data_IF_923101978155
#
_entry.id   IF_923101978155
#
_cell.length_a   1.000
_cell.length_b   1.000
_cell.length_c   1.000
_cell.angle_alpha   90.00
_cell.angle_beta   90.00
_cell.angle_gamma   90.00
#
_symmetry.space_group_name_H-M   'P 1'
#
loop_
_entity.id
_entity.type
_entity.pdbx_description
1 polymer ?
#
# COMPACT_ATOMS: atom_id res chain seq x y z
N UNK A 1 -2.69 -19.82 -5.82
CA UNK A 1 -2.79 -20.92 -6.71
C UNK A 1 -3.34 -20.48 -8.10
N UNK A 2 -4.05 -20.58 -8.90
CA UNK A 2 -4.67 -20.04 -10.09
C UNK A 2 -4.16 -18.92 -10.62
N UNK A 3 -4.01 -17.96 -10.61
CA UNK A 3 -3.51 -16.07 -10.44
C UNK A 3 -1.52 -16.81 -10.88
N UNK A 4 -0.84 -17.60 -9.61
CA UNK A 4 0.64 -17.81 -9.74
C UNK A 4 0.53 -18.78 -10.53
N UNK A 5 -0.46 -19.91 -10.79
CA UNK A 5 -0.11 -20.47 -12.21
C UNK A 5 -0.41 -19.95 -13.74
N UNK A 6 -1.33 -18.73 -13.52
CA UNK A 6 -1.10 -17.96 -15.15
C UNK A 6 0.34 -17.54 -14.87
N UNK A 7 0.95 -16.44 -14.35
CA UNK A 7 2.29 -16.37 -13.91
C UNK A 7 3.58 -16.98 -14.28
N UNK A 8 3.35 -18.12 -13.95
CA UNK A 8 4.26 -19.16 -14.02
C UNK A 8 4.34 -19.76 -15.54
N UNK A 9 2.98 -19.89 -16.20
CA UNK A 9 3.15 -20.19 -17.74
C UNK A 9 3.15 -19.20 -18.59
N UNK A 10 3.24 -17.80 -18.14
CA UNK A 10 3.06 -17.03 -18.97
C UNK A 10 3.60 -15.29 -18.90
N UNK A 11 4.56 -15.69 -17.78
CA UNK A 11 5.20 -14.34 -17.02
C UNK A 11 6.22 -14.38 -15.90
N UNK A 12 7.26 -15.90 -16.13
CA UNK A 12 8.12 -16.33 -14.99
C UNK A 12 8.57 -15.62 -15.49
N UNK A 13 9.50 -14.75 -14.23
CA UNK A 13 10.63 -13.58 -13.92
C UNK A 13 10.16 -12.64 -14.45
N UNK A 14 9.26 -11.73 -15.24
CA UNK A 14 8.69 -10.85 -15.44
C UNK A 14 7.93 -9.86 -14.10
N UNK A 15 7.28 -8.72 -14.76
CA UNK A 15 7.25 -7.76 -13.50
C UNK A 15 5.47 -7.88 -13.34
N UNK A 16 4.98 -8.26 -14.43
CA UNK A 16 3.89 -8.11 -14.21
C UNK A 16 2.91 -9.32 -15.38
N UNK A 17 2.16 -10.15 -15.06
CA UNK A 17 1.10 -11.15 -15.99
C UNK A 17 0.37 -10.30 -16.55
N UNK A 18 -0.21 -10.58 -18.37
CA UNK A 18 -1.28 -9.86 -18.96
C UNK A 18 -1.77 -11.09 -19.26
N UNK A 19 -2.88 -11.42 -18.31
CA UNK A 19 -3.56 -13.33 -18.25
C UNK A 19 -4.53 -13.15 -19.29
N UNK A 20 -5.32 -12.12 -20.32
CA UNK A 20 -5.71 -12.19 -21.56
C UNK A 20 -5.06 -12.36 -22.96
N UNK A 21 -3.96 -11.70 -22.81
CA UNK A 21 -2.96 -12.19 -23.82
C UNK A 21 -2.07 -13.25 -23.73
N UNK A 22 -2.01 -13.48 -22.43
CA UNK A 22 -0.59 -14.90 -22.18
C UNK A 22 0.88 -14.61 -22.53
N UNK A 23 0.82 -13.12 -22.21
CA UNK A 23 1.93 -11.92 -21.81
C UNK A 23 2.57 -11.61 -20.51
N UNK A 24 3.12 -10.62 -21.06
CA UNK A 24 3.70 -9.69 -19.84
C UNK A 24 3.87 -8.59 -19.79
N UNK A 25 3.83 -7.68 -18.98
CA UNK A 25 4.87 -6.21 -19.03
C UNK A 25 5.97 -6.08 -18.31
N UNK A 26 7.02 -5.11 -18.45
CA UNK A 26 8.05 -4.85 -17.80
C UNK A 26 7.87 -3.12 -17.32
N UNK A 27 8.63 -2.65 -16.01
CA UNK A 27 8.72 -1.54 -16.13
C UNK A 27 10.30 -1.12 -14.74
N UNK A 28 10.19 -2.17 -14.09
CA UNK A 28 11.57 -2.97 -13.59
C UNK A 28 12.30 -3.89 -14.16
N UNK A 29 11.84 -4.58 -14.70
CA UNK A 29 12.59 -5.72 -15.49
C UNK A 29 12.89 -6.69 -14.18
N UNK A 30 12.61 -6.83 -13.69
CA UNK A 30 12.87 -7.30 -11.75
C UNK A 30 12.30 -8.23 -11.02
N UNK A 31 11.36 -9.12 -12.23
CA UNK A 31 10.15 -9.96 -11.71
C UNK A 31 9.23 -9.82 -10.68
N UNK A 32 8.91 -8.17 -10.30
CA UNK A 32 8.17 -7.84 -9.59
C UNK A 32 7.19 -9.01 -8.79
N UNK A 33 6.27 -9.21 -9.51
CA UNK A 33 4.94 -10.34 -9.05
C UNK A 33 5.75 -11.55 -7.87
N UNK A 34 6.99 -11.80 -8.81
CA UNK A 34 7.38 -12.63 -7.75
C UNK A 34 8.05 -12.32 -6.78
N UNK A 35 8.60 -11.33 -6.33
CA UNK A 35 9.15 -10.81 -5.51
C UNK A 35 8.49 -10.32 -4.43
N UNK A 36 6.88 -9.90 -4.41
CA UNK A 36 5.54 -9.30 -4.00
C UNK A 36 5.00 -10.71 -3.80
N UNK A 37 5.06 -11.72 -4.31
CA UNK A 37 4.25 -12.76 -3.87
C UNK A 37 5.26 -13.67 -3.01
N UNK A 38 6.61 -13.19 -2.71
CA UNK A 38 7.49 -14.46 -1.79
C UNK A 38 6.74 -14.62 -0.42
N UNK A 39 6.47 -13.73 0.29
CA UNK A 39 6.01 -13.73 1.40
C UNK A 39 4.26 -14.20 1.55
N UNK A 40 3.59 -14.15 0.60
CA UNK A 40 2.29 -14.59 0.62
C UNK A 40 2.85 -15.88 0.44
N UNK A 41 3.36 -16.70 -0.61
CA UNK A 41 3.77 -18.03 -0.64
C UNK A 41 3.89 -18.49 0.41
N UNK A 42 4.84 -17.94 1.50
CA UNK A 42 5.53 -18.34 2.58
C UNK A 42 4.14 -18.40 4.03
N UNK A 43 3.19 -17.84 4.02
CA UNK A 43 1.97 -17.35 4.80
C UNK A 43 1.21 -18.27 4.25
N UNK A 44 0.77 -18.44 3.13
CA UNK A 44 -0.55 -19.41 2.84
C UNK A 44 0.11 -21.12 2.83
N UNK A 45 1.61 -21.33 2.95
CA UNK A 45 2.23 -22.42 3.38
C UNK A 45 2.10 -22.75 1.80
N UNK A 46 2.80 -22.07 0.87
CA UNK A 46 2.51 -22.82 -0.62
C UNK A 46 4.20 -23.24 -0.91
N UNK A 47 4.64 -23.87 -0.09
CA UNK A 47 6.43 -23.88 0.18
C UNK A 47 7.15 -24.43 -1.01
N UNK A 48 6.55 -25.49 -1.94
CA UNK A 48 6.84 -25.90 -3.33
C UNK A 48 7.23 -24.41 -4.42
N UNK A 49 6.10 -23.40 -4.14
CA UNK A 49 5.94 -22.38 -5.59
C UNK A 49 6.83 -21.63 -4.89
N UNK A 50 6.98 -21.22 -3.33
CA UNK A 50 8.06 -20.63 -2.48
C UNK A 50 9.42 -21.52 -3.26
N UNK A 51 9.76 -22.56 -2.74
CA UNK A 51 11.41 -22.97 -3.44
C UNK A 51 11.93 -22.50 -4.61
N UNK A 52 10.67 -22.85 -5.51
CA UNK A 52 11.06 -22.64 -6.95
C UNK A 52 11.22 -20.79 -7.58
N UNK A 53 10.60 -20.06 -6.71
CA UNK A 53 10.49 -18.33 -6.43
C UNK A 53 11.81 -18.36 -6.39
N UNK A 54 12.47 -18.57 -5.13
CA UNK A 54 13.52 -18.70 -4.10
C UNK A 54 14.94 -19.09 -5.41
N UNK A 55 14.52 -20.02 -6.17
CA UNK A 55 15.90 -20.39 -7.23
C UNK A 55 15.98 -19.75 -7.81
N UNK A 56 14.65 -18.64 -8.72
CA UNK A 56 15.02 -17.67 -9.80
C UNK A 56 15.46 -16.73 -9.11
N UNK A 57 14.99 -15.95 -8.14
CA UNK A 57 15.82 -14.90 -7.05
C UNK A 57 17.62 -15.16 -6.41
N UNK A 58 17.51 -16.18 -6.67
CA UNK A 58 19.14 -17.12 -6.33
C UNK A 58 19.97 -16.87 -7.86
N UNK A 59 19.14 -17.58 -8.99
CA UNK A 59 19.95 -17.51 -9.81
C UNK A 59 19.60 -16.34 -11.05
N UNK A 60 18.73 -15.46 -10.85
CA UNK A 60 17.74 -14.64 -11.99
C UNK A 60 17.89 -12.98 -11.61
N UNK A 61 18.02 -12.69 -10.54
CA UNK A 61 17.49 -11.16 -9.56
C UNK A 61 19.01 -10.79 -9.67
N UNK A 62 19.07 -9.63 -10.76
CA UNK A 62 20.14 -9.03 -10.59
C UNK A 62 19.72 -7.22 -10.56
N UNK A 63 20.27 -6.59 -10.12
CA UNK A 63 20.40 -5.22 -9.52
C UNK A 63 21.22 -4.63 -10.89
N UNK A 64 22.05 -4.85 -11.56
CA UNK A 64 23.01 -4.48 -12.59
C UNK A 64 22.37 -3.87 -13.64
N UNK A 65 21.34 -3.81 -13.68
CA UNK A 65 20.59 -3.16 -15.30
C UNK A 65 20.73 -1.66 -15.32
N UNK A 66 20.54 -1.49 -16.55
CA UNK A 66 20.31 0.28 -16.70
C UNK A 66 19.30 0.25 -17.00
N UNK A 67 18.37 0.88 -15.61
CA UNK A 67 16.85 1.01 -15.72
C UNK A 67 16.74 2.12 -14.64
N UNK A 68 15.71 3.00 -14.60
CA UNK A 68 15.41 3.95 -13.87
C UNK A 68 13.91 3.32 -13.33
N UNK A 69 14.09 3.68 -12.26
CA UNK A 69 12.81 2.70 -10.76
C UNK A 69 12.51 3.85 -10.34
N UNK A 70 11.13 3.95 -10.00
CA UNK A 70 10.86 4.63 -8.94
C UNK A 70 11.05 4.37 -7.61
N UNK A 71 11.80 5.12 -6.85
CA UNK A 71 11.89 4.91 -5.47
C UNK A 71 11.18 4.41 -4.60
N UNK A 72 9.80 5.00 -4.38
CA UNK A 72 8.82 4.44 -3.79
C UNK A 72 8.13 3.18 -3.85
N UNK A 73 7.88 3.07 -5.45
CA UNK A 73 7.67 1.63 -5.64
C UNK A 73 8.34 0.67 -5.37
N UNK A 74 9.41 1.05 -5.59
CA UNK A 74 11.12 0.17 -5.79
C UNK A 74 11.43 -0.42 -3.98
N UNK A 75 10.90 0.63 -3.34
CA UNK A 75 11.07 0.16 -1.79
C UNK A 75 10.21 -0.61 -1.11
N UNK A 76 8.33 -0.40 -1.25
CA UNK A 76 7.50 -0.99 -0.53
C UNK A 76 7.74 -2.30 -1.31
N UNK A 77 7.78 -2.85 -2.77
CA UNK A 77 7.48 -4.09 -3.39
C UNK A 77 8.71 -4.77 -3.14
N UNK A 78 9.53 -4.42 -3.49
CA UNK A 78 11.20 -5.01 -3.67
C UNK A 78 11.75 -5.40 -2.77
N UNK A 79 11.86 -3.90 -1.94
CA UNK A 79 12.77 -4.10 -1.08
C UNK A 79 11.96 -4.53 0.26
N UNK A 80 11.02 -4.20 0.78
CA UNK A 80 9.83 -4.53 1.68
C UNK A 80 9.47 -6.20 1.41
N UNK A 81 9.43 -6.72 0.15
CA UNK A 81 8.99 -8.13 -0.04
C UNK A 81 10.26 -8.95 0.34
N UNK A 82 11.39 -8.19 0.01
CA UNK A 82 12.71 -9.06 0.27
C UNK A 82 12.92 -9.39 1.69
N UNK A 83 13.13 -7.74 2.58
CA UNK A 83 12.68 -7.77 4.06
C UNK A 83 12.34 -9.06 4.85
N UNK A 84 10.58 -8.36 4.24
CA UNK A 84 9.55 -9.43 5.32
C UNK A 84 9.72 -11.27 4.68
N UNK A 85 10.28 -11.50 3.92
CA UNK A 85 11.04 -12.57 3.29
C UNK A 85 11.66 -13.59 4.06
N UNK A 86 12.90 -12.47 3.96
CA UNK A 86 13.98 -12.71 5.00
C UNK A 86 13.37 -13.28 6.30
N UNK A 87 12.45 -12.12 7.32
CA UNK A 87 12.37 -12.31 8.32
C UNK A 87 11.20 -13.58 8.49
N UNK A 88 10.73 -13.77 7.98
CA UNK A 88 9.56 -15.02 7.83
C UNK A 88 10.39 -16.26 7.78
N UNK A 89 11.60 -16.64 7.13
CA UNK A 89 12.26 -17.49 6.76
C UNK A 89 13.61 -17.63 6.89
N UNK A 90 14.05 -16.67 7.94
CA UNK A 90 15.73 -16.59 8.36
C UNK A 90 16.45 -16.98 6.89
N UNK A 91 16.50 -16.81 5.59
CA UNK A 91 17.06 -17.19 4.83
C UNK A 91 17.90 -15.93 4.57
N UNK A 92 19.31 -15.71 4.56
CA UNK A 92 20.13 -14.61 4.26
C UNK A 92 19.66 -14.21 2.88
N UNK A 93 20.05 -15.07 1.99
CA UNK A 93 19.79 -14.60 -0.26
C UNK A 93 18.88 -13.55 0.14
N UNK A 94 17.99 -13.43 0.98
CA UNK A 94 16.77 -12.49 0.95
C UNK A 94 17.28 -11.08 1.43
N UNK A 95 17.96 -11.09 2.62
CA UNK A 95 18.96 -10.07 3.36
C UNK A 95 19.76 -9.31 2.13
N UNK A 96 20.56 -10.46 1.72
CA UNK A 96 22.05 -9.80 0.72
C UNK A 96 21.34 -9.05 -0.30
N UNK A 97 20.09 -9.63 -1.56
CA UNK A 97 19.40 -8.96 -2.26
C UNK A 97 18.65 -7.21 -1.84
N UNK A 98 17.82 -7.69 -0.25
CA UNK A 98 17.59 -6.20 0.00
C UNK A 98 18.62 -5.17 0.85
N UNK A 99 19.89 -5.34 0.79
CA UNK A 99 20.74 -4.93 1.18
C UNK A 99 21.38 -4.06 -0.21
N UNK A 100 21.30 -4.69 -0.66
CA UNK A 100 21.93 -4.82 -2.11
C UNK A 100 20.85 -3.76 -3.23
N UNK A 101 19.96 -4.19 -3.12
CA UNK A 101 18.83 -2.93 -3.87
C UNK A 101 18.89 -1.73 -3.24
N UNK A 102 18.68 -1.89 -1.84
CA UNK A 102 18.78 -0.43 -0.65
C UNK A 102 19.78 0.55 -0.83
N UNK A 103 20.89 0.03 -1.04
CA UNK A 103 22.18 0.55 -1.37
C UNK A 103 22.48 1.28 -2.46
N UNK A 104 21.39 0.70 -3.99
CA UNK A 104 21.65 1.29 -5.18
C UNK A 104 20.25 2.53 -4.99
N UNK A 105 19.21 2.72 -4.14
CA UNK A 105 18.78 3.80 -4.63
C UNK A 105 19.24 4.98 -3.83
N UNK A 106 20.09 4.65 -2.52
CA UNK A 106 20.59 5.86 -2.34
C UNK A 106 20.84 6.53 -2.97
N UNK A 107 21.54 7.00 -4.32
CA UNK A 107 21.60 8.24 -5.43
C UNK A 107 20.29 9.35 -5.06
N UNK A 108 19.17 8.89 -4.71
CA UNK A 108 17.63 9.37 -4.61
C UNK A 108 17.55 10.41 -3.70
N UNK A 109 18.42 10.44 -2.93
CA UNK A 109 18.68 11.34 -1.71
C UNK A 109 19.67 12.38 -1.63
N UNK A 110 20.80 12.34 -3.44
CA UNK A 110 21.47 12.94 -3.17
C UNK A 110 21.01 14.51 -3.84
N UNK A 111 20.02 14.99 -3.27
CA UNK A 111 19.25 16.55 -3.32
C UNK A 111 19.52 17.32 -2.21
N UNK A 112 19.49 19.07 -3.38
CA UNK A 112 19.94 20.05 -2.19
C UNK A 112 19.13 19.88 -0.46
N UNK A 113 18.19 19.19 -0.51
CA UNK A 113 17.24 19.32 0.27
C UNK A 113 16.93 18.44 1.53
N UNK A 114 17.93 17.01 0.80
CA UNK A 114 17.57 16.00 1.34
C UNK A 114 16.36 15.16 1.02
N UNK A 115 14.95 15.73 0.36
CA UNK A 115 13.95 14.89 -0.01
C UNK A 115 14.31 14.35 -1.42
N UNK A 116 14.44 13.60 -1.31
CA UNK A 116 14.80 12.75 -2.35
C UNK A 116 14.19 12.65 -3.86
N UNK A 117 14.75 12.52 -4.62
CA UNK A 117 13.80 12.54 -5.99
C UNK A 117 13.55 11.14 -6.45
N UNK A 118 12.07 11.10 -7.33
CA UNK A 118 11.15 10.40 -7.80
C UNK A 118 11.90 9.01 -8.18
N UNK A 119 12.60 9.24 -8.98
CA UNK A 119 13.04 8.08 -9.91
C UNK A 119 15.04 8.24 -9.65
N UNK A 120 15.42 6.53 -9.93
CA UNK A 120 16.94 6.22 -9.71
C UNK A 120 17.08 4.98 -10.82
N UNK A 121 18.46 5.20 -11.26
CA UNK A 121 18.58 4.08 -12.10
C UNK A 121 20.28 3.15 -11.12
N UNK A 122 18.69 2.12 -11.13
CA UNK A 122 19.67 0.95 -10.13
C UNK A 122 21.39 0.78 -10.84
N UNK A 123 21.33 0.63 -11.66
CA UNK A 123 22.78 0.13 -12.59
C UNK A 123 23.28 1.23 -12.44
N UNK A 124 23.35 3.32 -12.63
CA UNK A 124 24.53 3.46 -12.69
C UNK A 124 24.55 4.71 -11.70
N UNK A 125 23.77 4.59 -11.06
CA UNK A 125 23.85 5.00 -9.72
C UNK A 125 23.82 6.74 -9.63
N UNK A 126 22.39 7.28 -10.79
CA UNK A 126 22.23 8.62 -11.13
C UNK A 126 20.70 8.64 -10.75
N UNK A 127 20.62 10.12 -9.89
CA UNK A 127 18.74 10.23 -10.14
C UNK A 127 18.79 11.56 -10.53
N UNK A 128 16.84 11.71 -10.65
CA UNK A 128 16.62 12.68 -11.11
C UNK A 128 14.74 12.85 -10.59
N UNK A 129 14.61 14.57 -11.09
CA UNK A 129 12.69 13.88 -10.46
C UNK A 129 12.21 13.82 -12.28
N UNK A 130 11.07 14.12 -12.13
CA UNK A 130 10.48 13.73 -13.65
C UNK A 130 10.49 15.16 -14.21
N UNK A 131 10.94 14.79 -15.68
CA UNK A 131 10.97 15.61 -16.75
C UNK A 131 10.19 17.29 -16.63
N UNK A 132 9.01 17.36 -16.24
CA UNK A 132 8.08 18.17 -16.47
C UNK A 132 8.15 18.81 -14.46
N UNK A 133 9.04 18.78 -13.63
CA UNK A 133 9.33 19.26 -12.48
C UNK A 133 10.50 19.31 -11.35
N UNK A 134 10.70 19.55 -10.21
CA UNK A 134 11.80 19.09 -9.29
C UNK A 134 11.01 18.82 -7.96
N UNK A 135 9.67 18.80 -8.28
CA UNK A 135 8.69 18.30 -6.78
C UNK A 135 8.63 16.93 -6.79
N UNK A 136 8.80 16.30 -5.87
CA UNK A 136 8.59 15.01 -5.37
C UNK A 136 7.04 14.69 -4.95
N UNK A 137 6.56 13.65 -5.04
CA UNK A 137 5.19 13.29 -4.16
C UNK A 137 4.84 12.85 -2.94
N UNK A 138 4.77 13.40 -1.42
CA UNK A 138 4.68 13.30 -0.52
C UNK A 138 4.76 12.26 0.02
N UNK A 139 3.26 11.28 -0.44
CA UNK A 139 3.50 9.84 -0.20
C UNK A 139 5.05 9.33 -0.43
N UNK A 140 5.17 9.19 -1.22
CA UNK A 140 6.20 8.85 -2.06
C UNK A 140 7.74 8.93 -1.16
N UNK A 141 8.05 10.01 -0.89
CA UNK A 141 9.31 10.60 -0.07
C UNK A 141 8.80 9.86 1.49
N UNK A 142 7.51 9.67 1.67
CA UNK A 142 7.28 9.45 3.59
C UNK A 142 6.55 8.10 3.68
N UNK A 143 6.71 7.19 2.70
CA UNK A 143 6.33 6.00 2.53
C UNK A 143 7.62 5.10 2.42
N UNK A 144 8.88 5.03 2.57
CA UNK A 144 10.00 3.97 2.60
C UNK A 144 10.53 4.12 4.06
N UNK A 145 9.97 4.51 4.50
CA UNK A 145 10.59 4.86 6.40
C UNK A 145 10.92 3.68 6.90
N UNK A 146 9.89 2.68 6.97
CA UNK A 146 9.65 1.28 7.25
C UNK A 146 10.94 0.17 6.91
N UNK A 147 11.12 0.18 5.26
CA UNK A 147 12.10 -0.31 5.00
C UNK A 147 13.32 0.03 5.27
N UNK A 148 13.73 1.02 4.77
CA UNK A 148 15.33 1.63 5.29
C UNK A 148 15.47 1.95 6.76
N UNK A 149 14.49 1.81 7.79
CA UNK A 149 14.82 1.63 8.59
C UNK A 149 15.46 0.10 9.14
N UNK A 150 14.17 -0.81 9.10
CA UNK A 150 14.91 -1.83 9.07
C UNK A 150 16.14 -2.63 8.29
N UNK A 151 16.45 -1.86 7.41
CA UNK A 151 17.68 -2.43 6.86
C UNK A 151 18.95 -1.86 7.77
N UNK A 152 18.57 -1.23 8.60
CA UNK A 152 19.62 0.00 9.64
C UNK A 152 19.55 -0.97 11.21
N UNK A 153 18.68 -1.68 11.12
CA UNK A 153 18.41 -2.02 12.09
C UNK A 153 19.20 -2.93 13.13
N UNK A 154 19.42 -3.06 14.42
CA UNK A 154 20.68 -3.90 14.88
C UNK A 154 20.69 -5.19 14.35
N UNK A 155 19.64 -6.31 13.81
CA UNK A 155 19.92 -7.14 13.61
C UNK A 155 20.62 -7.24 12.25
N UNK A 156 20.43 -6.13 11.43
CA UNK A 156 21.04 -6.16 9.75
C UNK A 156 22.17 -5.58 9.65
N UNK A 157 22.69 -4.80 10.62
CA UNK A 157 23.82 -3.92 10.89
C UNK A 157 24.11 -2.89 9.58
N UNK A 158 23.56 -2.47 8.39
CA UNK A 158 24.12 -1.77 7.18
C UNK A 158 23.75 -0.56 8.37
N UNK A 159 24.95 0.25 7.16
CA UNK A 159 25.44 2.29 7.72
C UNK A 159 24.17 2.78 7.96
N UNK A 160 23.94 3.28 9.20
CA UNK A 160 23.61 4.07 9.70
C UNK A 160 23.19 5.39 9.08
N UNK A 161 23.75 5.73 8.22
CA UNK A 161 23.97 6.58 7.02
C UNK A 161 22.03 6.84 6.37
N UNK A 162 21.65 4.95 6.21
CA UNK A 162 20.34 5.02 5.65
C UNK A 162 19.19 5.55 6.69
N UNK A 163 19.51 4.86 7.83
CA UNK A 163 18.41 5.56 8.60
C UNK A 163 18.10 7.11 8.94
N UNK A 164 19.74 7.78 8.95
CA UNK A 164 19.99 9.23 9.15
C UNK A 164 19.02 9.95 8.19
N UNK A 165 19.21 8.89 6.50
CA UNK A 165 18.71 9.68 5.27
C UNK A 165 17.12 9.67 5.44
N UNK A 166 16.19 8.64 6.31
CA UNK A 166 14.73 9.03 6.17
C UNK A 166 14.13 9.17 7.00
N UNK A 167 15.23 9.46 8.35
CA UNK A 167 14.48 10.01 9.18
C UNK A 167 14.50 11.38 9.71
N UNK A 168 15.92 11.81 8.67
CA UNK A 168 15.59 13.13 8.70
C UNK A 168 14.70 13.81 7.63
N UNK A 169 13.99 13.02 6.76
CA UNK A 169 12.68 13.35 5.54
C UNK A 169 11.66 13.80 6.76
N UNK A 170 11.20 13.04 8.05
CA UNK A 170 10.22 12.96 8.36
C UNK A 170 10.16 14.41 9.67
N UNK A 171 12.02 14.83 10.35
CA UNK A 171 11.87 15.48 11.15
C UNK A 171 11.82 17.29 10.04
N UNK A 172 11.98 16.88 9.02
CA UNK A 172 11.93 17.94 7.85
C UNK A 172 10.38 18.58 7.76
N UNK A 173 9.67 17.06 7.24
CA UNK A 173 8.22 17.58 7.29
C UNK A 173 7.47 17.59 8.61
N UNK A 174 7.71 17.24 9.77
CA UNK A 174 7.68 17.89 10.87
C UNK A 174 7.40 18.92 11.00
N UNK A 175 8.42 19.86 10.58
CA UNK A 175 8.77 21.72 10.98
C UNK A 175 8.37 22.34 9.87
N UNK A 176 7.88 21.87 8.51
CA UNK A 176 7.00 22.66 7.64
C UNK A 176 5.74 23.22 7.70
N UNK A 177 5.30 24.44 7.64
CA UNK A 177 4.43 25.23 7.19
C UNK A 177 3.58 24.66 6.35
N UNK A 178 2.09 25.36 6.05
CA UNK A 178 1.74 25.10 5.05
C UNK A 178 0.76 23.64 5.11
N UNK A 179 0.71 23.22 6.22
CA UNK A 179 0.03 21.97 6.57
C UNK A 179 -1.48 22.87 6.90
N UNK A 180 -2.48 21.87 6.48
CA UNK A 180 -4.09 22.19 7.07
C UNK A 180 -4.45 21.34 7.92
N UNK A 181 -4.34 22.03 9.47
CA UNK A 181 -4.60 20.99 10.75
C UNK A 181 -3.86 19.64 10.91
N UNK A 182 -2.65 19.43 10.13
CA UNK A 182 -1.96 17.96 10.02
C UNK A 182 -2.33 17.74 8.80
N UNK A 183 -3.08 17.98 7.61
CA UNK A 183 -3.29 17.80 6.43
C UNK A 183 -2.25 18.34 5.87
N UNK A 184 -0.94 17.26 4.88
CA UNK A 184 -0.53 17.80 4.13
C UNK A 184 -0.29 17.80 2.77
N UNK A 185 -0.23 19.26 1.83
CA UNK A 185 -0.23 18.73 0.66
C UNK A 185 0.37 17.88 -0.21
N UNK A 186 0.22 17.57 -1.53
CA UNK A 186 0.38 16.43 -2.05
C UNK A 186 2.04 16.61 -2.65
N UNK A 187 2.88 18.11 -2.94
CA UNK A 187 4.16 17.60 -3.41
C UNK A 187 5.08 18.63 -2.87
N UNK A 188 6.65 18.17 -2.92
CA UNK A 188 7.51 18.85 -1.80
C UNK A 188 8.30 19.17 -3.19
N UNK A 189 9.39 20.44 -3.28
CA UNK A 189 10.76 20.51 -3.69
C UNK A 189 11.88 19.92 -3.28
N UNK A 190 12.41 19.34 -4.05
CA UNK A 190 13.70 18.91 -3.88
C UNK A 190 15.01 19.53 -3.57
N UNK A 191 14.61 20.88 -4.52
CA UNK A 191 16.02 21.90 -4.34
C UNK A 191 15.90 22.71 -2.44
N UNK A 192 14.20 22.73 -2.13
CA UNK A 192 14.18 23.61 -1.45
C UNK A 192 13.36 23.18 -0.13
N UNK A 193 13.22 21.99 -0.26
CA UNK A 193 12.45 21.00 0.63
C UNK A 193 11.36 21.51 1.54
N UNK A 194 10.34 22.39 0.24
CA UNK A 194 9.01 23.01 0.75
C UNK A 194 7.99 22.42 0.17
N UNK A 195 6.73 22.21 0.64
CA UNK A 195 5.83 21.95 -0.24
C UNK A 195 5.27 22.73 -1.24
N UNK A 196 4.61 22.09 -2.13
CA UNK A 196 4.35 22.75 -3.09
C UNK A 196 2.78 22.12 -3.55
N UNK A 197 2.03 22.80 -4.35
CA UNK A 197 0.38 23.01 -4.76
C UNK A 197 -0.37 22.80 -3.34
N UNK A 198 0.05 24.07 -2.24
CA UNK A 198 -0.56 24.49 -0.95
C UNK A 198 -2.00 24.82 -1.20
N UNK A 199 -3.27 24.32 -0.18
CA UNK A 199 -4.20 24.49 -0.54
C UNK A 199 -5.27 23.73 -0.79
N UNK A 200 -4.09 22.29 -1.70
CA UNK A 200 -5.08 21.20 -1.97
C UNK A 200 -4.75 19.71 -0.92
N UNK A 201 -5.89 19.48 -0.75
CA UNK A 201 -5.78 18.25 0.75
C UNK A 201 -6.36 17.22 0.15
N UNK A 202 -5.89 16.19 -0.29
CA UNK A 202 -6.55 14.64 -0.20
C UNK A 202 -6.06 13.71 0.76
N UNK A 203 -6.77 12.54 1.07
CA UNK A 203 -6.25 11.57 1.64
C UNK A 203 -5.80 10.05 0.61
N UNK A 204 -6.68 10.65 -0.75
CA UNK A 204 -5.93 9.44 -1.40
C UNK A 204 -4.51 9.47 -2.22
N UNK A 205 -4.73 9.55 -3.65
CA UNK A 205 -3.35 9.49 -4.21
C UNK A 205 -2.51 10.57 -3.60
N UNK A 206 -1.47 10.39 -3.62
CA UNK A 206 -0.01 11.85 -3.13
C UNK A 206 -0.05 11.82 -1.97
N UNK A 207 -1.23 11.16 -1.55
CA UNK A 207 -0.80 11.65 0.32
C UNK A 207 -0.87 10.79 1.17
N UNK A 208 -2.40 9.60 0.97
CA UNK A 208 -2.30 8.68 1.50
C UNK A 208 -1.91 7.97 2.43
N UNK A 209 -0.51 7.12 2.24
CA UNK A 209 0.39 6.54 2.75
C UNK A 209 1.65 7.16 3.89
N UNK A 210 1.32 8.71 3.65
CA UNK A 210 2.45 9.27 4.68
C UNK A 210 1.06 9.18 5.65
N UNK A 211 0.04 9.23 6.31
CA UNK A 211 -0.96 9.17 7.33
C UNK A 211 -0.84 8.10 7.98
N UNK A 212 -0.25 6.99 6.94
CA UNK A 212 -0.55 5.69 7.20
C UNK A 212 1.18 5.56 7.70
N UNK A 213 1.94 5.77 7.56
CA UNK A 213 3.92 5.52 7.90
C UNK A 213 4.06 6.81 9.02
N UNK A 214 3.14 7.51 9.37
CA UNK A 214 3.09 8.31 10.70
C UNK A 214 2.95 7.16 11.84
N UNK A 215 2.23 6.47 12.01
CA UNK A 215 1.28 5.69 12.54
C UNK A 215 2.11 4.20 12.79
N UNK A 216 2.47 3.84 11.15
CA UNK A 216 3.64 2.39 11.25
C UNK A 216 4.88 2.75 11.61
N UNK A 217 5.39 3.64 11.39
CA UNK A 217 6.87 4.05 12.37
C UNK A 217 6.75 4.40 13.39
N UNK A 218 6.07 4.79 14.19
CA UNK A 218 5.66 5.11 16.00
C UNK A 218 5.93 3.38 16.35
N UNK A 219 4.46 2.64 15.43
CA UNK A 219 4.56 1.82 16.46
C UNK A 219 5.74 0.66 15.79
N UNK A 220 6.61 1.01 14.47
CA UNK A 220 7.92 -0.05 14.48
C UNK A 220 8.57 0.37 15.86
N UNK A 221 8.69 1.30 15.85
CA UNK A 221 10.11 1.90 16.76
C UNK A 221 9.31 1.23 18.24
N UNK A 222 8.74 0.99 18.43
CA UNK A 222 8.59 0.54 20.09
C UNK A 222 7.48 1.37 20.79
N UNK A 223 7.02 2.69 20.18
CA UNK A 223 6.34 3.65 20.36
C UNK A 223 6.62 4.75 21.26
N UNK A 224 7.93 5.08 20.73
CA UNK A 224 8.71 5.47 21.67
C UNK A 224 9.40 7.35 20.63
N UNK A 225 8.80 7.28 19.36
CA UNK A 225 8.59 8.65 18.47
C UNK A 225 7.83 9.67 18.98
N UNK A 226 7.04 10.35 19.73
CA UNK A 226 5.84 11.00 20.07
C UNK A 226 6.08 11.71 19.02
N UNK A 227 7.01 12.59 17.99
CA UNK A 227 6.48 13.43 17.26
C UNK A 227 5.45 12.52 15.82
N UNK A 228 6.19 11.65 15.61
CA UNK A 228 5.56 10.98 14.85
C UNK A 228 3.80 10.65 14.96
N UNK A 229 3.80 10.61 16.39
CA UNK A 229 2.36 10.75 17.23
C UNK A 229 1.80 11.34 17.37
N UNK A 230 2.43 12.95 17.27
CA UNK A 230 1.73 13.79 17.72
C UNK A 230 1.21 14.55 16.41
N UNK A 231 2.15 14.49 14.80
CA UNK A 231 1.93 14.39 13.75
C UNK A 231 0.59 13.37 13.05
N UNK A 232 0.32 12.71 13.55
CA UNK A 232 -0.36 11.39 13.52
C UNK A 232 -1.48 12.15 13.81
N UNK A 233 -1.73 12.48 14.88
CA UNK A 233 -3.29 12.51 15.90
C UNK A 233 -3.48 14.00 15.42
N UNK A 234 -2.61 14.95 15.06
CA UNK A 234 -3.24 16.32 14.33
C UNK A 234 -3.61 16.34 13.22
N UNK A 235 -3.31 14.96 11.99
CA UNK A 235 -3.40 14.78 10.89
C UNK A 235 -5.51 14.01 10.76
N UNK A 236 -5.56 13.48 12.31
CA UNK A 236 -6.93 12.47 11.93
C UNK A 236 -7.81 13.54 12.66
N UNK A 237 -7.21 14.69 13.41
CA UNK A 237 -8.60 16.07 13.86
C UNK A 237 -8.39 16.66 12.59
N UNK A 238 -7.25 16.86 11.89
CA UNK A 238 -7.85 17.70 10.65
C UNK A 238 -8.47 17.14 9.20
N UNK A 239 -8.64 15.57 9.49
CA UNK A 239 -9.47 14.92 8.40
C UNK A 239 -10.93 14.92 9.38
N UNK A 240 -11.03 14.69 10.32
CA UNK A 240 -12.49 14.88 11.35
C UNK A 240 -12.98 16.15 10.94
N UNK A 241 -12.08 17.43 11.24
CA UNK A 241 -12.53 18.86 10.80
C UNK A 241 -12.69 19.16 9.33
N UNK A 242 -11.68 18.76 8.61
CA UNK A 242 -12.41 19.30 6.97
C UNK A 242 -12.24 18.55 6.24
N UNK A 243 -12.25 17.21 6.24
CA UNK A 243 -12.51 16.26 5.05
C UNK A 243 -13.95 15.29 5.63
N UNK A 244 -14.40 14.88 6.61
CA UNK A 244 -15.38 14.25 6.63
C UNK A 244 -16.79 15.09 6.52
N UNK A 245 -17.06 13.83 5.61
CA UNK A 245 -18.91 14.63 5.27
C UNK A 245 -19.83 13.28 5.06
N UNK A 246 -21.07 13.78 5.15
CA UNK A 246 -22.32 12.35 5.30
C UNK A 246 -23.24 12.36 3.97
N UNK A 247 -23.02 11.75 3.27
CA UNK A 247 -23.86 11.02 2.37
C UNK A 247 -25.04 11.33 2.21
N UNK A 248 -25.72 10.99 1.21
CA UNK A 248 -27.44 10.96 1.05
C UNK A 248 -27.60 9.70 -0.20
N UNK A 249 -28.71 8.93 0.07
CA UNK A 249 -29.78 8.63 1.61
C UNK A 249 -29.19 8.49 2.90
N UNK A 250 -28.03 7.52 2.33
CA UNK A 250 -27.81 6.52 3.53
C UNK A 250 -27.22 7.09 5.07
N UNK A 251 -26.90 8.39 4.92
CA UNK A 251 -25.49 9.25 5.76
C UNK A 251 -24.56 8.32 6.44
N UNK A 252 -23.96 7.73 5.10
CA UNK A 252 -22.46 7.06 5.43
C UNK A 252 -21.12 8.34 5.30
N UNK A 253 -20.39 7.90 6.31
CA UNK A 253 -19.32 8.86 6.12
C UNK A 253 -18.72 8.92 5.33
N UNK A 254 -17.82 10.01 5.28
CA UNK A 254 -16.97 9.40 4.19
C UNK A 254 -16.09 10.80 4.01
N UNK A 255 -14.95 10.45 3.54
CA UNK A 255 -13.80 11.23 3.39
C UNK A 255 -13.33 11.53 2.11
N UNK A 256 -14.13 13.55 1.51
CA UNK A 256 -13.76 14.06 0.36
C UNK A 256 -11.98 14.74 0.52
N UNK A 257 -12.03 15.39 -0.54
CA UNK A 257 -10.81 16.73 -0.72
C UNK A 257 -11.19 17.72 -0.98
N UNK A 258 -10.14 18.96 -0.10
CA UNK A 258 -9.95 19.93 -0.24
C UNK A 258 -9.44 20.44 -0.98
N UNK A 259 -9.74 21.63 -1.80
CA UNK A 259 -9.06 22.66 -2.77
C UNK A 259 -9.62 23.47 -2.47
N UNK A 260 -8.32 24.91 -2.14
CA UNK A 260 -8.80 26.06 -1.96
C UNK A 260 -10.05 26.69 -1.26
N UNK A 261 -10.35 25.92 0.04
CA UNK A 261 -10.96 25.86 1.30
C UNK A 261 -12.35 24.94 0.22
N UNK A 262 -12.83 24.89 -1.01
CA UNK A 262 -14.01 24.04 -1.25
C UNK A 262 -13.24 23.00 -1.17
N UNK A 263 -14.75 22.17 -0.46
CA UNK A 263 -14.80 20.55 -0.29
C UNK A 263 -15.27 19.85 -1.99
N UNK A 264 -14.74 19.09 -2.16
CA UNK A 264 -14.86 18.24 -2.89
C UNK A 264 -15.67 16.85 -2.44
N UNK A 265 -16.73 16.45 -2.92
CA UNK A 265 -17.36 14.81 -2.24
C UNK A 265 -16.48 14.03 -3.01
N UNK A 266 -15.60 13.70 -3.70
CA UNK A 266 -14.89 12.94 -4.53
C UNK A 266 -13.96 11.94 -3.44
N UNK A 267 -13.98 10.63 -3.16
CA UNK A 267 -13.10 10.02 -2.45
C UNK A 267 -12.52 8.57 -3.60
N UNK A 268 -11.07 8.65 -3.52
CA UNK A 268 -10.60 7.77 -4.30
C UNK A 268 -10.82 6.12 -3.35
N UNK A 269 -10.54 4.93 -3.94
CA UNK A 269 -10.80 3.66 -3.32
C UNK A 269 -9.75 3.58 -2.26
N UNK A 270 -8.25 4.16 -2.64
CA UNK A 270 -7.14 4.20 -1.95
C UNK A 270 -7.28 4.39 -0.61
N UNK A 271 -8.42 5.84 -0.07
CA UNK A 271 -8.59 6.25 0.78
C UNK A 271 -9.09 5.43 1.88
N UNK A 272 -10.01 3.64 1.34
CA UNK A 272 -9.82 2.46 2.08
C UNK A 272 -8.68 2.13 2.70
N UNK A 273 -7.78 2.41 2.55
CA UNK A 273 -6.74 2.21 3.67
C UNK A 273 -7.32 3.04 5.46
N UNK A 274 -7.49 3.59 5.54
CA UNK A 274 -7.85 4.66 6.86
C UNK A 274 -8.89 4.02 7.58
N UNK A 275 -9.62 3.20 7.60
CA UNK A 275 -10.30 2.52 8.44
C UNK A 275 -9.12 1.81 9.31
N UNK A 276 -8.72 0.76 8.62
CA UNK A 276 -7.28 -0.41 8.81
C UNK A 276 -6.55 0.75 9.83
N UNK A 277 -6.13 1.44 9.51
CA UNK A 277 -5.05 2.51 9.86
C UNK A 277 -5.12 2.87 11.26
N UNK A 278 -6.94 3.72 11.83
CA UNK A 278 -7.56 4.29 12.47
C UNK A 278 -7.74 2.64 13.28
N UNK A 279 -7.99 1.73 13.24
CA UNK A 279 -8.43 0.65 13.96
C UNK A 279 -7.18 -0.07 14.60
N UNK A 280 -5.86 0.10 14.11
CA UNK A 280 -4.68 -0.10 14.37
C UNK A 280 -4.35 1.00 15.30
N UNK A 281 -4.57 1.89 15.10
CA UNK A 281 -3.91 3.35 16.03
C UNK A 281 -4.59 3.16 17.08
N UNK A 282 -6.52 3.07 17.28
CA UNK A 282 -6.93 2.63 18.51
C UNK A 282 -6.66 1.19 19.14
N UNK A 283 -6.33 0.02 18.72
CA UNK A 283 -5.83 -0.78 19.48
C UNK A 283 -4.54 -0.67 20.23
N UNK A 284 -3.49 0.03 19.37
CA UNK A 284 -2.23 0.32 19.89
C UNK A 284 -2.20 1.64 20.92
N UNK A 285 -3.30 2.11 20.89
CA UNK A 285 -3.93 2.84 22.92
C UNK A 285 -3.74 4.49 22.13
N UNK A 286 -4.76 4.66 20.85
CA UNK A 286 -5.09 6.07 20.57
C UNK A 286 -6.37 6.20 20.84
N UNK A 287 -6.88 7.40 21.16
CA UNK A 287 -8.20 7.39 21.27
C UNK A 287 -9.69 6.88 20.54
N UNK A 288 -10.24 6.37 21.55
CA UNK A 288 -11.20 5.01 21.38
C UNK A 288 -12.19 5.94 20.26
N UNK A 289 -12.43 7.23 19.95
CA UNK A 289 -13.11 7.37 19.14
C UNK A 289 -12.20 7.22 17.37
N UNK A 290 -11.70 6.95 17.24
CA UNK A 290 -10.53 6.67 16.40
C UNK A 290 -11.34 5.07 15.67
N UNK A 291 -11.73 4.20 16.73
CA UNK A 291 -12.09 2.57 16.18
C UNK A 291 -13.51 3.13 15.84
N UNK A 292 -14.32 4.07 16.47
CA UNK A 292 -15.47 4.44 15.81
C UNK A 292 -15.83 4.80 14.65
N UNK A 293 -14.91 5.86 14.16
CA UNK A 293 -14.22 6.53 13.10
C UNK A 293 -14.26 5.09 11.78
N UNK A 294 -13.45 4.44 12.28
CA UNK A 294 -13.12 3.38 11.17
C UNK A 294 -13.88 1.97 11.37
N UNK A 295 -15.14 2.19 12.17
CA UNK A 295 -15.87 1.26 11.62
C UNK A 295 -17.24 2.25 10.83
N UNK A 296 -17.38 3.42 11.13
CA UNK A 296 -18.31 4.37 10.09
C UNK A 296 -17.65 3.90 8.48
N UNK A 297 -16.12 4.65 8.65
CA UNK A 297 -15.66 4.18 6.97
C UNK A 297 -15.56 3.09 6.57
N UNK A 298 -15.51 1.66 7.58
CA UNK A 298 -15.17 0.53 6.73
C UNK A 298 -16.63 0.15 6.33
N UNK A 299 -18.09 0.61 6.90
CA UNK A 299 -19.15 0.98 6.09
C UNK A 299 -19.29 1.46 4.85
N UNK A 300 -18.72 2.45 4.78
CA UNK A 300 -19.02 3.02 3.45
C UNK A 300 -17.94 2.58 2.70
N UNK A 301 -16.64 2.08 2.60
CA UNK A 301 -15.96 1.25 1.55
C UNK A 301 -16.52 -0.06 1.33
N UNK A 302 -16.98 -1.11 2.63
CA UNK A 302 -17.80 -2.31 1.92
C UNK A 302 -19.26 -1.29 1.22
N UNK A 303 -19.46 -0.38 0.99
CA UNK A 303 -20.91 -0.09 0.56
C UNK A 303 -20.43 0.56 -0.82
N UNK A 304 -19.05 1.22 -1.25
CA UNK A 304 -18.66 1.43 -2.50
C UNK A 304 -18.60 0.15 -3.30
N UNK A 305 -18.68 -0.93 -2.36
CA UNK A 305 -18.70 -2.62 -3.08
C UNK A 305 -19.58 -2.82 -3.52
N UNK A 306 -20.68 -3.07 -2.31
CA UNK A 306 -22.18 -3.67 -3.22
C UNK A 306 -23.10 -3.09 -3.38
N UNK A 307 -23.03 -1.68 -4.10
CA UNK A 307 -23.68 -0.78 -4.63
C UNK A 307 -22.91 -0.80 -5.84
N UNK A 308 -22.15 -1.43 -6.31
CA UNK A 308 -21.74 -1.76 -7.82
C UNK A 308 -22.42 -3.11 -8.15
N UNK A 309 -23.04 -3.31 -9.59
CA UNK A 309 -23.76 -4.30 -10.17
C UNK A 309 -22.82 -5.43 -10.07
N UNK A 310 -21.23 -5.65 -9.80
CA UNK A 310 -20.89 -6.68 -9.77
C UNK A 310 -20.31 -6.61 -8.44
N UNK A 311 -20.31 -5.72 -7.21
CA UNK A 311 -19.90 -5.87 -6.05
C UNK A 311 -18.68 -5.66 -5.91
N UNK A 312 -17.96 -5.06 -7.03
CA UNK A 312 -16.63 -4.65 -7.15
C UNK A 312 -16.13 -2.96 -7.01
N UNK A 313 -15.86 -2.45 -5.85
CA UNK A 313 -15.37 -1.33 -5.81
C UNK A 313 -14.94 -0.62 -7.27
N UNK A 314 -15.27 0.88 -7.99
CA UNK A 314 -14.79 1.62 -8.64
C UNK A 314 -13.19 2.20 -8.46
N UNK A 315 -12.18 2.77 -8.84
CA UNK A 315 -11.24 3.66 -8.65
C UNK A 315 -11.61 4.76 -7.67
N UNK A 316 -12.78 5.60 -8.33
CA UNK A 316 -13.23 7.23 -7.75
C UNK A 316 -14.49 6.79 -7.23
N UNK A 317 -15.21 7.24 -6.85
CA UNK A 317 -16.83 7.74 -6.17
C UNK A 317 -17.03 9.43 -6.10
N UNK A 318 -17.69 9.49 -6.43
CA UNK A 318 -18.66 10.83 -5.69
C UNK A 318 -19.71 11.02 -4.98
N UNK A 319 -19.72 11.02 -3.79
CA UNK A 319 -20.89 11.11 -2.59
C UNK A 319 -21.85 12.13 -3.27
N UNK A 320 -22.94 11.64 -2.85
CA UNK A 320 -24.14 12.77 -2.94
C UNK A 320 -24.48 13.20 -1.62
N UNK A 321 -24.53 14.24 -1.35
CA UNK A 321 -24.46 15.11 -0.13
C UNK A 321 -26.02 15.87 -0.26
N UNK A 322 -26.57 15.71 -1.08
CA UNK A 322 -28.49 15.61 -0.82
C UNK A 322 -29.39 14.57 -1.80
N UNK A 323 -30.30 14.94 -1.82
CA UNK A 323 -31.81 13.54 -2.14
C UNK A 323 -31.23 13.42 -3.68
N UNK A 324 -30.94 11.81 -3.77
CA UNK A 324 -30.74 11.44 -4.91
C UNK A 324 -30.17 9.90 -4.76
N UNK A 325 -29.20 9.25 -5.97
CA UNK A 325 -28.26 8.43 -5.39
C UNK A 325 -27.25 8.29 -4.62
N UNK A 326 -26.67 7.24 -3.69
CA UNK A 326 -25.56 7.22 -3.00
C UNK A 326 -24.33 7.93 -3.30
N UNK A 327 -24.08 7.78 -4.49
CA UNK A 327 -22.62 7.94 -5.21
C UNK A 327 -23.05 8.23 -7.19
N UNK A 328 -22.05 8.91 -7.51
CA UNK A 328 -21.73 8.81 -8.84
C UNK A 328 -20.70 8.23 -9.29
N UNK A 329 -20.33 7.15 -9.81
CA UNK A 329 -19.12 6.13 -10.15
C UNK A 329 -18.97 7.05 -11.42
N UNK A 330 -17.03 7.82 -11.11
CA UNK A 330 -16.30 8.31 -12.26
C UNK A 330 -15.43 7.86 -12.79
N UNK A 331 -14.94 6.84 -12.65
CA UNK A 331 -13.47 6.02 -12.66
C UNK A 331 -14.16 4.26 -12.57
N UNK A 332 -14.93 3.68 -13.36
CA UNK A 332 -15.43 2.44 -13.01
C UNK A 332 -14.60 1.44 -13.11
N UNK A 333 -13.22 1.14 -13.35
CA UNK A 333 -12.38 0.53 -13.30
C UNK A 333 -12.00 -0.52 -11.84
N UNK A 334 -12.11 -1.49 -12.05
CA UNK A 334 -11.12 -2.09 -10.84
C UNK A 334 -9.94 -2.65 -11.11
N UNK A 335 -8.90 -2.30 -10.23
CA UNK A 335 -7.67 -2.72 -10.27
C UNK A 335 -7.14 -4.14 -9.55
N UNK A 336 -8.35 -4.54 -8.90
CA UNK A 336 -8.10 -5.27 -7.89
C UNK A 336 -7.42 -5.43 -6.54
N UNK A 337 -7.04 -4.09 -6.47
CA UNK A 337 -6.80 -3.06 -5.27
C UNK A 337 -7.04 -3.70 -3.82
N UNK A 338 -5.95 -3.43 -2.25
CA UNK A 338 -5.97 -4.63 -1.66
C UNK A 338 -6.59 -3.34 -0.37
N UNK A 339 -6.75 -2.12 -0.61
CA UNK A 339 -7.30 -1.29 0.59
C UNK A 339 -8.34 -1.50 1.45
N UNK A 340 -9.28 -2.06 0.89
CA UNK A 340 -10.81 -2.63 1.45
C UNK A 340 -10.60 -3.82 2.42
N UNK A 341 -10.13 -4.94 1.66
CA UNK A 341 -9.77 -6.45 2.42
C UNK A 341 -8.59 -6.02 3.50
N UNK A 342 -7.58 -5.06 3.44
CA UNK A 342 -6.76 -4.53 4.35
C UNK A 342 -7.46 -4.43 5.57
N UNK A 343 -8.66 -3.09 5.26
CA UNK A 343 -9.22 -2.35 6.68
C UNK A 343 -10.09 -3.26 7.08
N UNK A 344 -11.08 -4.65 6.24
CA UNK A 344 -11.57 -5.72 7.02
C UNK A 344 -10.70 -6.79 7.91
N UNK A 345 -9.69 -6.76 7.64
CA UNK A 345 -8.51 -7.41 8.09
C UNK A 345 -8.13 -7.06 9.48
N UNK A 346 -7.95 -5.75 10.02
CA UNK A 346 -7.78 -5.03 10.58
C UNK A 346 -8.98 -4.85 11.94
N UNK A 347 -10.36 -4.36 10.90
CA UNK A 347 -11.77 -4.48 11.60
C UNK A 347 -11.89 -6.15 12.25
N UNK A 348 -11.22 -6.62 11.76
CA UNK A 348 -11.95 -8.28 12.38
C UNK A 348 -10.88 -8.59 13.21
N UNK A 349 -9.54 -8.49 12.96
CA UNK A 349 -8.34 -8.54 14.06
C UNK A 349 -8.77 -7.66 15.26
N UNK A 350 -8.87 -6.56 15.42
CA UNK A 350 -9.21 -5.81 16.88
C UNK A 350 -10.71 -6.23 17.75
N UNK A 351 -12.11 -6.16 16.37
CA UNK A 351 -13.00 -6.76 17.33
C UNK A 351 -13.79 -7.97 17.32
N UNK A 352 -12.99 -8.37 16.77
CA UNK A 352 -13.60 -9.97 16.31
C UNK A 352 -15.14 -10.03 15.57
N UNK A 353 -15.55 -8.69 15.38
CA UNK A 353 -16.79 -9.38 14.23
C UNK A 353 -16.81 -9.55 13.20
N UNK A 354 -17.40 -10.84 13.06
CA UNK A 354 -18.00 -11.75 11.59
C UNK A 354 -17.83 -11.33 10.75
N UNK A 355 -18.85 -10.24 10.99
CA UNK A 355 -19.45 -9.77 9.63
C UNK A 355 -18.31 -9.34 8.57
N UNK A 356 -17.12 -8.58 9.07
CA UNK A 356 -15.90 -8.02 8.24
C UNK A 356 -15.67 -9.24 7.56
N UNK A 357 -15.36 -10.60 7.98
CA UNK A 357 -15.23 -12.01 7.23
C UNK A 357 -16.41 -12.09 6.31
N UNK A 358 -17.60 -11.72 6.60
CA UNK A 358 -18.66 -11.87 5.69
C UNK A 358 -18.36 -11.20 4.69
N UNK A 359 -18.60 -9.71 4.46
CA UNK A 359 -18.21 -8.68 3.99
C UNK A 359 -16.80 -9.01 2.97
N UNK A 360 -15.67 -9.31 3.46
CA UNK A 360 -14.53 -10.06 2.82
C UNK A 360 -14.84 -10.86 1.90
N UNK A 361 -15.77 -11.91 2.11
CA UNK A 361 -16.02 -13.09 1.81
C UNK A 361 -17.17 -12.63 0.25
N UNK A 362 -17.74 -12.41 0.11
CA UNK A 362 -18.66 -11.86 -0.52
C UNK A 362 -17.98 -11.05 -1.96
N UNK A 363 -16.74 -9.89 -1.73
CA UNK A 363 -15.79 -9.45 -2.27
C UNK A 363 -15.06 -10.25 -2.90
N UNK A 364 -14.47 -11.59 -2.14
CA UNK A 364 -13.92 -12.32 -2.83
C UNK A 364 -14.57 -12.90 -4.07
N UNK A 365 -15.76 -13.28 -3.62
CA UNK A 365 -16.51 -14.29 -4.53
C UNK A 365 -16.71 -13.36 -5.29
N UNK A 366 -17.14 -11.91 -5.62
CA UNK A 366 -16.86 -11.22 -7.00
C UNK A 366 -15.89 -11.42 -7.63
N UNK A 367 -14.43 -10.84 -6.92
CA UNK A 367 -13.41 -11.10 -8.05
C UNK A 367 -13.35 -12.52 -8.62
N UNK A 368 -13.67 -13.39 -8.22
CA UNK A 368 -13.87 -14.97 -8.76
C UNK A 368 -14.85 -14.86 -9.79
N UNK A 369 -15.73 -14.35 -9.83
CA UNK A 369 -17.07 -14.33 -10.84
C UNK A 369 -16.61 -13.00 -11.68
N UNK A 370 -15.89 -12.29 -11.75
CA UNK A 370 -15.88 -11.15 -12.80
C UNK A 370 -14.91 -10.88 -13.05
N UNK A 371 -13.49 -11.26 -12.42
CA UNK A 371 -12.18 -10.91 -12.68
C UNK A 371 -11.27 -12.08 -12.98
N UNK A 372 -11.56 -14.02 -12.81
CA UNK A 372 -10.89 -14.89 -13.33
C UNK A 372 -11.06 -14.96 -14.62
N UNK A 373 -9.82 -14.95 -15.14
CA UNK A 373 -9.53 -15.80 -16.27
C UNK A 373 -9.22 -16.93 -16.72
N UNK A 374 -9.42 -17.25 -17.76
CA UNK A 374 -9.53 -18.82 -17.83
C UNK A 374 -8.44 -19.76 -18.64
N UNK A 375 -7.35 -20.40 -18.44
CA UNK A 375 -6.90 -21.17 -19.35
C UNK A 375 -7.51 -21.90 -20.25
N UNK A 376 -7.07 -22.53 -21.70
CA UNK A 376 -7.82 -23.58 -22.46
C UNK A 376 -8.16 -24.59 -21.77
N UNK A 377 -7.20 -25.13 -20.68
CA UNK A 377 -7.28 -26.70 -20.27
C UNK A 377 -8.14 -26.78 -19.40
N UNK A 378 -9.02 -25.80 -19.08
CA UNK A 378 -9.97 -26.20 -18.35
C UNK A 378 -11.66 -25.76 -18.71
N UNK A 379 -12.21 -27.09 -19.33
CA UNK A 379 -13.57 -26.56 -19.98
C UNK A 379 -15.13 -26.30 -19.53
N UNK A 380 -14.68 -25.27 -18.15
CA UNK A 380 -15.47 -25.10 -17.61
C UNK A 380 -15.15 -22.95 -17.23
N UNK A 381 -15.64 -22.02 -17.70
CA UNK A 381 -15.66 -20.66 -17.21
C UNK A 381 -16.53 -19.83 -17.92
N UNK A 382 -17.23 -19.86 -17.49
CA UNK A 382 -18.66 -18.31 -17.35
C UNK A 382 -18.24 -17.06 -16.55
N UNK A 383 -17.84 -16.05 -16.52
CA UNK A 383 -18.93 -15.16 -17.51
C UNK A 383 -17.76 -13.43 -17.69
N UNK A 384 -17.90 -13.57 -18.80
CA UNK A 384 -17.29 -11.65 -19.37
C UNK A 384 -18.25 -11.24 -20.56
N UNK A 385 -19.68 -11.10 -20.23
CA UNK A 385 -20.44 -11.05 -21.29
C UNK A 385 -21.56 -9.99 -21.32
N UNK A 386 -21.41 -9.76 -20.03
CA UNK A 386 -23.01 -9.04 -19.54
C UNK A 386 -23.18 -7.92 -18.44
N UNK A 387 -21.51 -7.42 -18.19
CA UNK A 387 -21.30 -6.21 -17.94
C UNK A 387 -20.31 -5.35 -18.20
N UNK A 388 -20.76 -3.69 -18.98
CA UNK A 388 -19.29 -3.53 -19.96
C UNK A 388 -18.48 -3.31 -18.79
N UNK A 389 -17.48 -4.31 -18.04
CA UNK A 389 -16.03 -3.70 -17.05
C UNK A 389 -15.53 -3.41 -18.57
N UNK A 390 -14.30 -2.60 -18.46
CA UNK A 390 -13.08 -2.57 -19.14
C UNK A 390 -12.55 -3.46 -18.72
N UNK A 391 -11.99 -4.06 -19.03
CA UNK A 391 -11.19 -5.19 -18.64
C UNK A 391 -9.59 -5.10 -18.79
N UNK A 392 -8.49 -4.38 -18.11
CA UNK A 392 -7.51 -4.59 -18.26
C UNK A 392 -6.73 -6.08 -18.41
N UNK A 393 -5.79 -5.77 -19.43
CA UNK A 393 -5.33 -7.14 -19.91
C UNK A 393 -3.81 -6.86 -18.85
N UNK A 394 -4.30 -6.59 -17.35
CA UNK A 394 -3.20 -6.86 -16.33
C UNK A 394 -3.45 -7.48 -15.34
N UNK A 395 -2.47 -8.08 -14.39
CA UNK A 395 -2.54 -8.26 -13.03
C UNK A 395 -1.49 -7.62 -12.39
N UNK A 396 -1.52 -6.64 -11.85
CA UNK A 396 -0.34 -6.24 -10.71
C UNK A 396 -0.30 -6.99 -9.64
N UNK A 397 0.95 -6.36 -9.29
CA UNK A 397 1.59 -7.32 -8.23
C UNK A 397 1.15 -7.63 -7.38
N UNK A 398 0.45 -6.27 -6.35
CA UNK A 398 -0.30 -6.46 -5.24
C UNK A 398 -1.53 -7.10 -5.19
N UNK A 399 -1.89 -7.57 -5.98
CA UNK A 399 -3.28 -8.45 -5.97
C UNK A 399 -2.60 -10.32 -5.51
N UNK A 400 -1.58 -10.17 -6.10
CA UNK A 400 -0.46 -11.45 -4.86
C UNK A 400 -0.05 -10.99 -3.83
N UNK A 401 0.62 -9.59 -3.33
CA UNK A 401 1.13 -9.38 -2.44
C UNK A 401 0.63 -8.24 -1.78
N UNK A 402 -0.88 -8.09 -1.43
CA UNK A 402 -1.45 -7.63 -0.45
C UNK A 402 -2.92 -8.45 -0.53
N UNK A 403 -3.78 -8.35 -1.77
CA UNK A 403 -5.09 -8.64 -2.01
C UNK A 403 -5.37 -9.90 -1.49
N UNK A 404 -4.81 -10.80 -1.82
CA UNK A 404 -4.67 -12.29 -1.47
C UNK A 404 -4.45 -12.29 -0.05
N UNK A 405 -3.41 -12.13 0.71
CA UNK A 405 -2.38 -11.97 1.55
C UNK A 405 -3.58 -11.65 2.67
N UNK A 406 -4.31 -10.62 2.70
CA UNK A 406 -5.22 -10.24 3.50
C UNK A 406 -6.54 -10.69 3.47
N UNK A 407 -7.05 -11.09 2.34
CA UNK A 407 -8.02 -12.62 1.70
C UNK A 407 -7.60 -13.50 3.31
N UNK A 408 -6.39 -14.25 2.79
CA UNK A 408 -6.12 -15.24 3.75
C UNK A 408 -5.74 -15.12 5.25
N UNK A 409 -5.66 -13.62 5.91
CA UNK A 409 -5.38 -13.42 7.13
C UNK A 409 -6.37 -13.03 7.54
N UNK A 410 -7.60 -12.26 6.59
CA UNK A 410 -8.85 -12.66 7.48
C UNK A 410 -9.61 -13.47 7.61
N UNK A 411 -9.12 -14.66 7.15
CA UNK A 411 -9.78 -15.87 7.35
C UNK A 411 -9.47 -16.68 8.03
N UNK A 412 -8.21 -16.31 8.57
CA UNK A 412 -7.44 -17.01 9.20
C UNK A 412 -7.94 -17.28 11.11
N UNK A 413 -8.06 -18.38 11.67
CA UNK A 413 -8.61 -19.27 12.82
C UNK A 413 -7.42 -18.55 13.78
N UNK A 414 -6.01 -18.82 13.32
CA UNK A 414 -5.14 -18.60 14.13
C UNK A 414 -4.58 -17.39 13.73
N UNK A 415 -4.82 -16.37 15.23
CA UNK A 415 -4.17 -14.64 15.10
C UNK A 415 -2.76 -14.93 15.44
N UNK A 416 -2.26 -15.41 15.52
CA UNK A 416 -0.52 -15.92 15.52
C UNK A 416 0.11 -15.92 14.42
N UNK A 417 -0.48 -16.32 13.03
CA UNK A 417 -0.10 -16.47 12.07
C UNK A 417 -0.07 -14.40 11.33
N UNK A 418 1.07 -14.06 11.72
CA UNK A 418 1.56 -12.49 11.73
C UNK A 418 0.91 -11.66 12.32
N UNK A 419 1.49 -12.31 13.72
CA UNK A 419 0.76 -11.27 15.03
C UNK A 419 0.89 -9.60 14.58
N UNK A 420 0.23 -8.71 14.85
CA UNK A 420 -0.35 -7.76 14.93
C UNK A 420 0.59 -6.84 16.47
N UNK A 421 1.21 -7.57 17.38
CA UNK A 421 1.56 -7.20 18.30
C UNK A 421 3.33 -7.56 17.91
N UNK A 422 4.05 -8.31 17.26
CA UNK A 422 5.17 -8.78 16.50
C UNK A 422 5.74 -7.73 15.06
N UNK A 423 4.44 -7.62 14.17
CA UNK A 423 4.63 -7.41 12.93
C UNK A 423 3.87 -6.06 13.17
N UNK A 424 4.34 -5.03 11.99
CA UNK A 424 3.50 -3.79 11.19
C UNK A 424 4.31 -4.08 9.08
N UNK A 425 2.65 -4.26 8.96
CA UNK A 425 2.59 -4.31 7.31
C UNK A 425 3.02 -3.05 7.12
N UNK A 426 3.91 -3.69 6.22
CA UNK A 426 4.63 -1.95 5.18
C UNK A 426 3.35 -1.77 4.60
N UNK A 427 3.06 -0.67 3.18
CA UNK A 427 2.10 0.03 2.50
C UNK A 427 1.57 -0.65 1.31
N UNK A 428 2.39 -2.04 1.37
CA UNK A 428 2.57 -3.21 0.18
C UNK A 428 2.20 -4.36 1.11
N UNK A 429 1.71 -4.26 2.16
CA UNK A 429 1.62 -5.50 2.85
C UNK A 429 2.43 -6.59 3.23
N UNK A 430 4.00 -6.10 3.26
CA UNK A 430 4.87 -6.85 3.53
C UNK A 430 5.31 -6.89 5.35
N UNK A 431 5.11 -7.84 6.07
CA UNK A 431 5.46 -7.83 7.86
C UNK A 431 6.91 -7.42 7.52
N UNK A 432 7.26 -6.72 8.59
CA UNK A 432 8.16 -6.36 8.90
C UNK A 432 7.79 -6.39 10.64
N UNK A 433 9.56 -6.75 11.10
CA UNK A 433 9.18 -6.74 13.02
C UNK A 433 8.91 -5.39 13.39
N UNK A 434 8.06 -5.43 14.71
CA UNK A 434 8.18 -4.52 15.48
C UNK A 434 9.65 -4.40 16.71
N UNK A 435 9.99 -3.08 16.45
CA UNK A 435 11.18 -3.29 17.55
C UNK A 435 10.60 -3.28 18.86
N UNK A 436 11.30 -4.60 19.74
CA UNK A 436 11.21 -4.72 21.25
C UNK A 436 11.10 -3.44 21.79
N UNK A 437 10.53 -2.95 22.61
CA UNK A 437 10.81 -2.13 23.54
C UNK A 437 12.13 -2.70 24.84
N UNK A 438 13.27 -2.42 24.84
CA UNK A 438 13.84 -2.83 25.55
C UNK A 438 13.97 -2.34 26.93
#
# INVERSE_FOLDING_TARGET
IHAWKGYKDFAWGHDELKPISKSYSEWFGLGLTLIDALDTMWILSLKEEFEEAKAWVAAELTFNKNVDVNLFETTIRILGGLLSTYHLTGDTLFLDKAVNIGSRLMPAFNTPSKIPYSDVNIGKGTAHPPHWTSDSTVAEVTSIQLEFRELTSPMILLSLVLQDAVAEIMKQIHKLDGKLDGLVPMFINTNNGQFTHQGIYTLGARADSYYEYLLKQWIQGGKKEDQLLEDYLQAIEGVKKNLLQKSSPSGLTFVGEVSHGQFSSKMDHLVCFLPGTLALGAYNGLPSDHMDLAKQLMETCYQMYTQMETGLSPEIVHFHMHQGKEAVVSKIHNLLRPETVESLFYLYRFTKDHKYQDWGWEILQNFNRYTKVCTIKANLCRSVWDISLWINDKMDSFFLGETLKYFYLLFSDDFNVISLDQYVFNTEAHPLPIWASA
#
